data_IF_449093970027
#
_entry.id   IF_449093970027
#
_cell.length_a   1.000
_cell.length_b   1.000
_cell.length_c   1.000
_cell.angle_alpha   90.00
_cell.angle_beta   90.00
_cell.angle_gamma   90.00
#
_symmetry.space_group_name_H-M   'P 1'
#
loop_
_entity.id
_entity.type
_entity.pdbx_description
1 polymer ?
#
# COMPACT_ATOMS: atom_id res chain seq x y z
N UNK A 1 17.60 9.03 24.08
CA UNK A 1 17.11 8.44 24.17
C UNK A 1 15.92 8.36 23.28
N UNK A 2 15.46 7.06 22.14
CA UNK A 2 14.44 6.85 21.58
C UNK A 2 13.35 6.83 22.52
N UNK A 3 12.36 7.16 22.09
CA UNK A 3 10.91 7.37 23.00
C UNK A 3 10.32 5.60 22.84
N UNK A 4 10.29 5.11 24.10
CA UNK A 4 9.65 3.63 24.41
C UNK A 4 8.24 3.88 23.89
N UNK A 5 7.22 2.48 22.94
CA UNK A 5 6.45 2.86 22.13
C UNK A 5 5.51 1.70 22.84
N UNK A 6 4.20 2.32 22.96
CA UNK A 6 3.28 1.59 24.29
C UNK A 6 2.78 0.28 23.05
N UNK A 7 3.09 0.04 22.02
CA UNK A 7 2.54 -1.14 20.78
C UNK A 7 3.42 -2.11 21.02
N UNK A 8 3.65 -2.58 22.38
CA UNK A 8 3.77 -4.36 22.70
C UNK A 8 2.47 -4.94 23.14
N UNK A 9 2.73 -5.98 23.28
CA UNK A 9 2.12 -7.66 23.51
C UNK A 9 1.28 -7.06 24.74
N UNK A 10 -0.44 -7.36 24.71
CA UNK A 10 -1.29 -6.93 25.64
C UNK A 10 -1.46 -5.20 25.77
N UNK A 11 -0.99 -4.49 25.21
CA UNK A 11 -1.78 -3.22 25.11
C UNK A 11 -3.01 -3.20 24.38
N UNK A 12 -3.46 -2.19 25.55
CA UNK A 12 -4.97 -2.26 24.92
C UNK A 12 -5.30 -0.91 24.42
N UNK A 13 -6.06 -0.22 23.37
CA UNK A 13 -6.44 0.53 23.24
C UNK A 13 -7.96 0.68 22.86
N UNK A 14 -8.65 2.23 22.87
CA UNK A 14 -10.09 2.76 22.24
C UNK A 14 -9.93 3.11 20.64
N UNK A 15 -10.44 2.51 19.51
CA UNK A 15 -10.79 3.11 18.69
C UNK A 15 -11.73 3.78 18.14
N UNK A 16 -11.79 5.11 17.53
CA UNK A 16 -13.10 5.44 16.94
C UNK A 16 -12.75 5.17 15.77
N UNK A 17 -14.29 5.66 14.76
CA UNK A 17 -14.12 5.07 13.34
C UNK A 17 -13.71 7.07 12.95
N UNK A 18 -12.97 6.90 11.70
CA UNK A 18 -12.54 8.47 11.64
C UNK A 18 -12.47 8.58 9.85
N UNK A 19 -12.97 9.51 9.38
CA UNK A 19 -13.26 9.69 7.64
C UNK A 19 -12.17 10.91 7.31
N UNK A 20 -10.96 10.45 7.21
CA UNK A 20 -10.07 11.68 6.16
C UNK A 20 -10.95 12.23 5.15
N UNK A 21 -10.41 13.84 5.36
CA UNK A 21 -10.68 14.37 3.78
C UNK A 21 -10.39 13.45 2.32
N UNK A 22 -10.64 13.91 1.39
CA UNK A 22 -10.72 13.39 0.32
C UNK A 22 -8.80 13.73 0.37
N UNK A 23 -8.71 14.52 0.06
CA UNK A 23 -6.93 15.19 0.33
C UNK A 23 -6.56 16.07 1.38
N UNK A 24 -5.22 15.65 1.28
CA UNK A 24 -4.43 16.73 2.44
C UNK A 24 -4.71 17.93 1.92
N UNK A 25 -5.11 18.94 2.59
CA UNK A 25 -5.26 20.49 2.42
C UNK A 25 -3.50 21.07 2.22
N UNK A 26 -3.88 21.70 0.96
CA UNK A 26 -2.54 22.33 0.27
C UNK A 26 -2.17 23.96 0.62
N UNK A 27 -3.37 23.90 2.08
CA UNK A 27 -2.90 25.67 2.56
C UNK A 27 -1.97 25.83 3.93
N UNK A 28 -1.49 27.08 4.14
CA UNK A 28 -1.30 27.44 5.24
C UNK A 28 -0.75 27.17 6.44
N UNK A 29 -2.64 26.90 6.67
CA UNK A 29 -2.79 26.49 8.36
C UNK A 29 -2.49 25.39 8.71
N UNK A 30 -2.90 24.01 7.48
CA UNK A 30 -2.31 22.98 7.73
C UNK A 30 -0.78 22.98 7.91
N UNK A 31 0.02 23.58 7.16
CA UNK A 31 1.52 23.30 7.14
C UNK A 31 2.08 23.56 8.08
N UNK A 32 0.87 24.14 9.35
CA UNK A 32 1.54 24.64 10.27
C UNK A 32 1.29 23.73 11.69
N UNK A 33 0.36 23.03 11.57
CA UNK A 33 -0.66 22.44 12.49
C UNK A 33 0.33 21.67 13.41
N UNK A 34 0.02 21.54 14.52
CA UNK A 34 0.89 20.77 15.66
C UNK A 34 0.01 19.67 15.80
N UNK A 35 -1.33 19.13 15.36
CA UNK A 35 -2.20 18.33 15.62
C UNK A 35 -2.84 17.43 14.41
N UNK A 36 -2.94 16.42 14.48
CA UNK A 36 -3.66 15.62 13.35
C UNK A 36 -4.84 16.42 12.53
N UNK A 37 -5.09 16.06 11.09
CA UNK A 37 -6.06 16.41 10.45
C UNK A 37 -7.21 16.45 11.23
N UNK A 38 -8.20 17.50 11.24
CA UNK A 38 -9.76 17.10 11.58
C UNK A 38 -10.20 16.80 10.67
N UNK A 39 -10.48 15.31 10.35
CA UNK A 39 -11.58 14.83 9.71
C UNK A 39 -13.01 14.90 10.31
N UNK A 40 -13.65 13.79 9.39
CA UNK A 40 -14.97 13.73 10.44
C UNK A 40 -15.25 12.24 11.38
N UNK A 41 -15.38 12.09 12.77
CA UNK A 41 -15.53 11.38 13.23
C UNK A 41 -17.01 10.67 13.31
N UNK A 42 -16.73 8.89 13.32
CA UNK A 42 -17.86 8.46 12.67
C UNK A 42 -18.54 7.78 14.48
N UNK A 43 -19.88 6.99 14.58
CA UNK A 43 -20.41 6.53 15.92
C UNK A 43 -19.68 4.98 16.59
N UNK A 44 -18.84 4.37 15.49
CA UNK A 44 -18.35 3.17 15.86
C UNK A 44 -17.20 3.01 17.15
N UNK A 45 -17.13 2.63 17.81
CA UNK A 45 -15.79 2.36 18.53
C UNK A 45 -15.50 0.72 18.72
N UNK A 46 -14.08 0.86 19.23
CA UNK A 46 -13.60 -0.85 19.33
C UNK A 46 -12.57 -0.85 19.78
N UNK A 47 -12.82 -1.75 21.30
CA UNK A 47 -11.63 -1.85 21.85
C UNK A 47 -10.23 -3.16 21.37
N UNK A 48 -9.06 -3.01 21.09
CA UNK A 48 -8.06 -3.29 20.21
C UNK A 48 -7.26 -3.71 20.89
N UNK A 49 -6.72 -4.94 21.25
CA UNK A 49 -5.46 -5.63 21.95
C UNK A 49 -4.16 -5.85 20.68
N UNK A 50 -3.30 -5.11 21.25
CA UNK A 50 -1.61 -5.73 20.30
C UNK A 50 -1.26 -7.35 20.74
N UNK A 51 -1.44 -8.29 20.08
CA UNK A 51 -1.05 -9.67 19.63
C UNK A 51 0.54 -9.72 19.48
N UNK A 52 1.29 -8.55 18.16
CA UNK A 52 2.17 -8.80 17.90
C UNK A 52 2.69 -7.36 17.68
N UNK A 53 4.05 -7.28 17.78
CA UNK A 53 4.34 -5.53 16.69
C UNK A 53 4.74 -6.24 15.58
N UNK A 54 4.53 -5.71 14.47
CA UNK A 54 5.32 -6.40 12.92
C UNK A 54 6.83 -5.64 12.74
N UNK A 55 5.99 -4.07 12.84
CA UNK A 55 7.08 -2.90 12.76
C UNK A 55 6.85 -1.88 14.12
N UNK A 56 7.52 -1.71 15.02
CA UNK A 56 7.21 -0.78 16.13
C UNK A 56 8.38 -0.44 16.87
N UNK A 57 8.82 0.96 17.68
CA UNK A 57 9.51 1.79 17.85
C UNK A 57 9.84 2.98 17.09
N UNK A 58 11.04 3.95 17.08
CA UNK A 58 11.97 4.79 16.56
C UNK A 58 12.19 4.90 15.27
N UNK A 59 12.25 5.27 14.48
CA UNK A 59 12.62 5.30 13.19
C UNK A 59 11.81 4.98 11.73
N UNK A 60 10.38 4.79 12.08
CA UNK A 60 9.40 4.23 11.13
C UNK A 60 8.60 5.37 11.02
N UNK A 61 7.80 5.15 9.70
CA UNK A 61 7.14 5.81 9.12
C UNK A 61 5.45 5.42 9.43
N UNK A 62 5.66 4.67 10.25
CA UNK A 62 4.39 4.27 10.90
C UNK A 62 4.64 2.95 11.96
N UNK A 63 3.85 2.49 12.89
CA UNK A 63 3.72 1.57 13.86
C UNK A 63 2.56 0.34 13.32
N UNK A 64 3.45 -0.48 12.91
CA UNK A 64 2.38 -1.75 12.23
C UNK A 64 2.15 -2.69 13.53
N UNK A 65 1.03 -3.18 13.58
CA UNK A 65 0.95 -4.19 14.76
C UNK A 65 -0.16 -4.82 14.27
N UNK A 66 0.07 -6.42 14.70
CA UNK A 66 -1.33 -7.31 14.87
C UNK A 66 -2.35 -7.12 15.62
N UNK A 67 -3.26 -6.89 15.80
CA UNK A 67 -4.44 -6.26 16.91
C UNK A 67 -5.66 -7.33 16.84
N UNK A 68 -6.31 -7.52 18.04
CA UNK A 68 -7.17 -8.42 17.88
C UNK A 68 -8.30 -7.50 18.98
N UNK A 69 -9.39 -7.71 18.09
CA UNK A 69 -10.83 -7.35 18.74
C UNK A 69 -10.97 -7.54 20.01
N UNK A 70 -11.64 -7.08 20.74
CA UNK A 70 -12.01 -7.32 22.33
C UNK A 70 -13.27 -7.18 22.76
N UNK A 71 -14.45 -8.36 21.96
CA UNK A 71 -15.78 -7.87 21.73
C UNK A 71 -16.44 -8.00 23.24
N UNK A 72 -16.09 -8.64 24.29
CA UNK A 72 -16.53 -8.44 26.18
C UNK A 72 -15.09 -9.02 26.66
N UNK A 73 -15.74 -8.30 27.57
CA UNK A 73 -14.53 -8.16 29.08
C UNK A 73 -14.65 -6.76 29.55
N UNK A 74 -14.35 -6.76 30.66
CA UNK A 74 -13.78 -5.57 31.80
C UNK A 74 -12.32 -4.96 31.44
N UNK A 75 -12.19 -3.63 31.40
CA UNK A 75 -10.63 -3.18 31.13
C UNK A 75 -10.21 -3.50 32.32
N UNK A 76 -8.60 -3.77 32.61
CA UNK A 76 -7.84 -4.23 33.65
C UNK A 76 -7.86 -3.15 34.55
N UNK A 77 -8.23 -3.16 35.62
CA UNK A 77 -8.43 -2.62 36.95
C UNK A 77 -6.84 -2.04 37.11
N UNK A 78 -5.81 -2.84 37.02
CA UNK A 78 -4.26 -2.34 36.81
C UNK A 78 -3.68 -3.45 35.51
N UNK A 79 -2.55 -2.52 35.17
CA UNK A 79 -1.35 -3.53 33.97
C UNK A 79 -1.08 -4.57 34.44
N UNK A 80 -1.27 -5.68 34.11
CA UNK A 80 -1.15 -7.04 34.55
C UNK A 80 -1.80 -8.17 35.22
N UNK A 81 -2.91 -7.77 35.50
CA UNK A 81 -3.48 -8.73 36.29
C UNK A 81 -3.86 -10.10 35.52
N UNK A 82 -3.82 -11.21 35.90
CA UNK A 82 -4.02 -12.47 35.23
C UNK A 82 -5.41 -13.34 35.44
N UNK A 83 -6.16 -12.88 36.43
CA UNK A 83 -7.51 -13.32 36.60
C UNK A 83 -8.40 -12.49 36.06
N UNK A 84 -8.83 -12.79 34.91
CA UNK A 84 -10.18 -12.56 34.25
C UNK A 84 -11.21 -14.03 33.07
N UNK A 85 -12.33 -13.04 33.28
CA UNK A 85 -12.92 -14.36 32.68
C UNK A 85 -12.37 -14.02 31.23
N UNK A 86 -12.63 -15.03 30.55
CA UNK A 86 -11.66 -14.77 28.98
C UNK A 86 -12.59 -14.27 28.18
N UNK A 87 -11.77 -12.77 27.91
CA UNK A 87 -12.12 -12.01 26.83
C UNK A 87 -12.87 -12.82 25.49
N UNK A 88 -14.25 -12.46 25.13
CA UNK A 88 -14.47 -12.56 23.51
C UNK A 88 -13.58 -12.12 22.92
N UNK A 89 -12.85 -12.51 21.89
CA UNK A 89 -12.05 -12.16 20.92
C UNK A 89 -12.57 -12.19 19.57
N UNK A 90 -12.62 -10.60 19.11
CA UNK A 90 -12.86 -11.25 17.66
C UNK A 90 -11.88 -11.57 16.21
N UNK A 91 -11.98 -11.36 15.13
CA UNK A 91 -10.53 -11.78 14.45
C UNK A 91 -9.51 -10.70 14.29
N UNK A 92 -8.57 -11.61 14.21
CA UNK A 92 -6.94 -10.70 14.28
C UNK A 92 -6.93 -10.12 12.94
N UNK A 93 -6.16 -8.44 13.14
CA UNK A 93 -6.52 -7.51 12.07
C UNK A 93 -4.55 -6.85 11.93
N UNK A 94 -4.72 -6.49 11.21
CA UNK A 94 -3.37 -4.98 10.97
C UNK A 94 -3.85 -4.14 11.43
N UNK A 95 -3.31 -3.26 12.21
CA UNK A 95 -3.41 -1.93 12.89
C UNK A 95 -1.92 -1.10 12.22
N UNK A 96 -1.97 -0.04 11.29
CA UNK A 96 -1.01 0.45 11.01
C UNK A 96 -1.32 1.84 11.59
N UNK A 97 -0.81 2.46 12.47
CA UNK A 97 -0.63 3.72 13.04
C UNK A 97 0.07 4.67 12.58
N UNK A 98 0.07 5.75 12.54
CA UNK A 98 0.58 7.08 11.68
C UNK A 98 1.04 7.79 12.80
N UNK A 99 1.89 7.51 14.10
CA UNK A 99 2.40 8.34 15.18
C UNK A 99 3.45 8.92 15.31
N UNK A 100 3.43 10.59 15.07
CA UNK A 100 4.72 11.27 14.61
C UNK A 100 5.80 10.96 15.48
N UNK A 101 5.55 11.04 16.75
CA UNK A 101 6.52 10.45 17.98
C UNK A 101 7.55 9.55 17.68
N UNK A 102 7.28 8.69 16.94
CA UNK A 102 8.16 7.53 16.65
C UNK A 102 8.64 7.37 15.28
N UNK A 103 8.57 8.73 14.35
CA UNK A 103 9.18 8.97 13.30
C UNK A 103 10.88 9.05 12.97
N UNK A 104 11.58 9.09 14.25
CA UNK A 104 12.40 9.66 15.08
C UNK A 104 13.39 10.78 14.61
N UNK A 105 14.72 10.61 14.78
CA UNK A 105 15.31 11.90 15.09
C UNK A 105 16.21 11.65 13.28
N UNK A 106 16.54 10.68 12.85
CA UNK A 106 17.48 10.24 12.00
C UNK A 106 15.90 10.94 10.81
N UNK A 107 15.31 11.01 10.86
CA UNK A 107 14.02 11.66 9.92
C UNK A 107 14.70 13.44 9.34
N UNK A 108 15.02 14.04 10.31
CA UNK A 108 15.34 15.39 9.72
C UNK A 108 14.41 16.62 10.10
N UNK A 109 13.18 15.75 10.52
CA UNK A 109 11.81 16.61 10.59
C UNK A 109 11.55 17.33 11.44
N UNK A 110 10.63 18.77 11.66
CA UNK A 110 10.42 19.15 12.95
C UNK A 110 9.05 18.57 13.58
N UNK A 111 8.22 18.42 14.89
CA UNK A 111 6.91 17.90 14.59
C UNK A 111 6.40 18.44 13.83
N UNK A 112 5.96 19.72 13.44
CA UNK A 112 4.55 19.77 12.52
C UNK A 112 5.00 19.57 11.12
N UNK A 113 6.11 19.04 10.49
CA UNK A 113 6.80 18.13 9.42
C UNK A 113 6.71 17.00 10.05
N UNK A 114 6.20 16.33 11.23
CA UNK A 114 6.22 14.81 10.82
C UNK A 114 4.51 14.60 11.23
N UNK A 115 3.93 15.46 11.88
CA UNK A 115 2.76 15.59 12.06
C UNK A 115 1.69 15.08 10.34
N UNK A 116 2.21 16.48 9.73
CA UNK A 116 1.98 16.67 8.12
C UNK A 116 2.55 15.58 7.24
N UNK A 117 3.47 14.96 7.38
CA UNK A 117 4.20 13.52 6.79
C UNK A 117 3.06 12.62 7.66
N UNK A 118 2.45 11.79 8.31
CA UNK A 118 1.95 11.07 9.09
C UNK A 118 0.89 11.45 8.21
N UNK A 119 -0.48 12.42 8.12
CA UNK A 119 -1.40 12.91 8.18
C UNK A 119 -1.51 12.49 6.68
N UNK A 120 -0.51 12.70 5.71
CA UNK A 120 -0.07 12.62 4.15
C UNK A 120 -0.06 11.21 3.75
N UNK A 121 0.11 10.11 4.43
CA UNK A 121 0.37 9.19 4.55
C UNK A 121 -1.03 8.34 4.94
N UNK A 122 -1.59 8.51 6.10
CA UNK A 122 -2.69 8.14 6.28
C UNK A 122 -3.94 8.49 5.41
N UNK A 123 -4.17 9.61 4.53
CA UNK A 123 -5.41 10.10 3.82
C UNK A 123 -4.92 9.24 2.68
N UNK A 124 -3.76 9.16 2.00
CA UNK A 124 -3.81 8.55 1.05
C UNK A 124 -3.72 7.07 0.73
N UNK A 125 -3.17 6.61 2.18
CA UNK A 125 -3.44 5.01 2.40
C UNK A 125 -5.19 4.93 2.83
N UNK A 126 -6.04 5.53 3.12
CA UNK A 126 -7.15 5.41 3.40
C UNK A 126 -8.15 5.81 2.28
N UNK A 127 -7.32 6.89 1.38
CA UNK A 127 -8.37 7.11 -0.31
C UNK A 127 -8.11 6.26 -1.21
N UNK A 128 -6.97 5.50 -1.00
CA UNK A 128 -6.34 4.13 -2.02
C UNK A 128 -7.47 3.13 -1.36
N UNK A 129 -7.68 2.86 -0.64
CA UNK A 129 -8.44 1.55 0.06
C UNK A 129 -9.51 1.85 -0.24
N UNK A 130 -10.03 2.71 -0.25
CA UNK A 130 -11.92 3.39 -0.77
C UNK A 130 -12.02 3.09 -2.06
N UNK A 131 -11.45 4.09 -3.01
CA UNK A 131 -11.31 4.18 -4.19
C UNK A 131 -10.85 2.71 -4.70
N UNK A 132 -10.35 1.67 -4.53
CA UNK A 132 -9.60 0.27 -4.74
C UNK A 132 -11.74 -0.58 -4.29
N UNK A 133 -12.29 -0.11 -3.51
CA UNK A 133 -13.47 -1.05 -3.18
C UNK A 133 -14.38 -0.37 -4.52
N UNK A 134 -14.46 0.48 -4.57
CA UNK A 134 -15.57 1.39 -5.24
C UNK A 134 -15.49 1.12 -6.50
N UNK A 135 -14.32 0.64 -7.41
CA UNK A 135 -13.93 0.13 -8.24
C UNK A 135 -13.78 -1.71 -8.50
N UNK A 136 -14.07 -2.30 -7.50
CA UNK A 136 -14.22 -3.63 -7.25
C UNK A 136 -12.72 -4.61 -7.66
N UNK A 137 -11.72 -3.71 -6.88
CA UNK A 137 -10.69 -4.38 -7.08
C UNK A 137 -9.76 -4.87 -5.75
N UNK A 138 -10.99 -5.27 -4.66
CA UNK A 138 -10.73 -5.87 -3.40
C UNK A 138 -9.73 -6.90 -3.08
N UNK A 139 -10.18 -8.05 -4.69
CA UNK A 139 -9.28 -9.16 -4.25
C UNK A 139 -7.81 -9.18 -4.57
N UNK A 140 -6.99 -7.87 -4.62
CA UNK A 140 -5.67 -7.56 -5.08
C UNK A 140 -5.19 -6.70 -3.72
N UNK A 141 -5.68 -6.88 -2.48
CA UNK A 141 -5.45 -6.05 -1.45
C UNK A 141 -6.20 -6.73 -0.39
N UNK A 142 -5.70 -6.25 1.11
CA UNK A 142 -6.36 -6.80 2.01
C UNK A 142 -7.74 -6.49 2.20
N UNK A 143 -8.82 -6.82 3.07
CA UNK A 143 -9.98 -6.32 3.52
C UNK A 143 -9.63 -5.63 4.11
N UNK A 144 -10.43 -3.81 3.76
CA UNK A 144 -10.37 -2.94 4.12
C UNK A 144 -11.55 -2.73 5.75
N UNK A 145 -10.60 -2.69 6.74
CA UNK A 145 -11.96 -2.59 8.31
C UNK A 145 -11.83 -1.09 8.42
N UNK A 146 -11.57 -0.20 7.57
CA UNK A 146 -11.65 1.35 8.05
C UNK A 146 -10.70 2.25 8.21
N UNK A 147 -11.04 3.19 8.41
CA UNK A 147 -9.68 4.23 9.25
C UNK A 147 -10.51 4.98 10.45
N UNK A 148 -9.48 4.91 11.12
CA UNK A 148 -9.60 5.02 12.81
C UNK A 148 -8.50 6.48 13.27
N UNK A 149 -9.08 7.04 14.64
CA UNK A 149 -8.32 7.68 15.45
C UNK A 149 -8.27 6.96 16.49
N UNK A 150 -7.42 7.07 17.46
CA UNK A 150 -6.98 7.00 18.92
C UNK A 150 -6.51 7.93 19.89
N UNK A 151 -6.89 7.60 21.09
CA UNK A 151 -5.47 8.66 21.98
C UNK A 151 -4.84 7.67 22.44
N UNK A 152 -3.62 7.73 22.12
CA UNK A 152 -2.30 7.79 23.27
C UNK A 152 -1.34 8.47 23.94
N UNK A 153 -1.33 8.04 25.22
CA UNK A 153 -0.50 8.58 25.72
C UNK A 153 1.26 8.08 25.58
N UNK A 154 1.88 9.32 25.69
CA UNK A 154 3.19 9.44 25.15
C UNK A 154 4.03 8.82 26.68
N UNK A 155 4.65 7.39 26.94
CA UNK A 155 5.24 6.60 28.10
C UNK A 155 6.13 8.01 28.91
N UNK A 156 6.41 8.82 28.05
CA UNK A 156 7.61 9.84 28.94
C UNK A 156 7.31 11.07 29.75
N UNK A 157 5.54 11.47 28.80
CA UNK A 157 5.06 12.72 28.96
C UNK A 157 3.78 12.96 30.05
N UNK A 158 3.39 11.46 29.50
CA UNK A 158 1.48 11.16 30.00
C UNK A 158 0.80 12.15 29.44
N UNK A 159 1.24 13.08 28.19
CA UNK A 159 0.47 13.87 27.56
C UNK A 159 -0.36 12.80 26.27
N UNK A 160 -1.63 12.65 26.06
CA UNK A 160 -2.59 12.13 25.75
C UNK A 160 -1.69 12.66 23.85
N UNK A 161 -1.68 12.09 23.04
CA UNK A 161 -1.86 11.97 21.44
C UNK A 161 -2.66 11.74 20.61
N UNK A 162 -3.23 12.59 19.92
CA UNK A 162 -4.18 11.69 18.59
C UNK A 162 -3.46 11.12 17.95
N UNK A 163 -3.63 9.92 17.19
CA UNK A 163 -3.30 8.91 16.80
C UNK A 163 -4.06 8.54 15.45
N UNK A 164 -3.91 8.58 14.37
CA UNK A 164 -4.57 8.35 12.93
C UNK A 164 -3.86 6.60 12.69
N UNK A 165 -5.18 5.97 12.32
CA UNK A 165 -4.76 4.50 11.97
C UNK A 165 -5.49 3.98 11.21
N UNK A 166 -5.15 3.22 10.18
CA UNK A 166 -5.87 2.12 9.40
C UNK A 166 -5.90 0.41 9.89
N UNK A 167 -6.96 0.01 9.80
CA UNK A 167 -7.24 -1.73 10.01
C UNK A 167 -7.31 -1.96 8.54
N UNK A 168 -6.87 -3.03 8.40
CA UNK A 168 -6.54 -4.31 7.41
C UNK A 168 -6.96 -5.85 8.13
N UNK A 169 -7.10 -6.78 7.04
CA UNK A 169 -7.11 -8.05 6.95
C UNK A 169 -5.81 -8.04 7.56
N UNK A 170 -5.62 -9.67 8.39
CA UNK A 170 -3.94 -9.93 8.71
C UNK A 170 -4.16 -11.21 7.82
N UNK A 171 -3.28 -10.71 6.34
CA UNK A 171 -3.24 -11.83 5.03
C UNK A 171 -2.35 -12.84 5.48
N UNK A 172 -3.23 -14.16 5.43
CA UNK A 172 -2.35 -15.28 5.78
C UNK A 172 -1.14 -15.58 4.66
N UNK A 173 -0.34 -15.25 4.31
CA UNK A 173 1.43 -14.85 3.59
C UNK A 173 2.33 -14.56 3.79
N UNK A 174 3.24 -14.40 2.67
CA UNK A 174 4.44 -13.65 3.69
C UNK A 174 5.04 -13.09 2.26
N UNK A 175 5.66 -11.48 3.04
CA UNK A 175 6.10 -10.85 1.84
C UNK A 175 7.40 -11.22 1.19
N UNK A 176 7.26 -10.97 0.00
CA UNK A 176 8.17 -11.36 -1.08
C UNK A 176 9.86 -10.71 -0.49
N UNK A 177 10.05 -10.12 0.24
CA UNK A 177 11.50 -9.94 0.66
C UNK A 177 12.03 -11.34 1.85
N UNK A 178 10.84 -12.50 2.50
CA UNK A 178 11.87 -12.85 3.14
C UNK A 178 11.28 -14.28 2.61
N UNK A 179 10.63 -14.13 1.24
CA UNK A 179 10.78 -15.74 0.68
C UNK A 179 12.47 -15.46 -0.30
N UNK A 180 12.27 -16.86 -0.90
CA UNK A 180 13.43 -17.06 -1.23
C UNK A 180 13.10 -17.11 -2.93
N UNK A 181 13.65 -16.42 -3.84
CA UNK A 181 13.42 -16.73 -5.45
C UNK A 181 13.97 -18.00 -5.93
N UNK A 182 14.97 -18.26 -5.72
CA UNK A 182 15.35 -19.33 -6.15
C UNK A 182 14.66 -20.87 -5.19
N UNK A 183 13.15 -20.63 -4.45
CA UNK A 183 12.64 -21.94 -4.30
C UNK A 183 11.16 -22.25 -5.29
N UNK A 184 11.18 -21.02 -6.32
CA UNK A 184 10.23 -21.25 -7.16
C UNK A 184 10.94 -21.05 -8.37
N UNK A 185 10.56 -21.92 -9.36
CA UNK A 185 10.38 -22.09 -10.58
C UNK A 185 10.53 -20.86 -11.33
N UNK A 186 10.91 -20.98 -12.85
CA UNK A 186 11.23 -19.50 -13.69
C UNK A 186 9.60 -19.45 -13.87
N UNK A 187 8.96 -20.45 -14.23
CA UNK A 187 7.20 -20.21 -14.53
C UNK A 187 6.74 -19.62 -13.52
N UNK A 188 6.85 -20.21 -12.11
CA UNK A 188 5.80 -19.23 -11.41
C UNK A 188 6.40 -17.79 -11.13
N UNK A 189 7.87 -17.63 -10.95
CA UNK A 189 8.26 -16.32 -11.07
C UNK A 189 7.94 -15.24 -12.13
N UNK A 190 7.89 -15.79 -13.06
CA UNK A 190 6.88 -14.82 -14.43
C UNK A 190 5.73 -14.92 -13.92
N UNK A 191 4.98 -15.93 -13.29
CA UNK A 191 3.55 -15.71 -12.90
C UNK A 191 3.33 -14.77 -12.30
N UNK A 192 4.04 -14.80 -11.53
CA UNK A 192 4.24 -13.53 -9.96
C UNK A 192 4.28 -12.29 -10.54
N UNK A 193 5.43 -12.20 -11.44
CA UNK A 193 5.55 -10.96 -12.00
C UNK A 193 4.76 -10.67 -12.61
N UNK A 194 4.26 -11.62 -13.90
CA UNK A 194 2.79 -11.11 -14.78
C UNK A 194 1.64 -10.72 -13.88
N UNK A 195 1.70 -11.28 -12.81
CA UNK A 195 0.29 -11.30 -11.79
C UNK A 195 0.12 -9.61 -11.37
N UNK A 196 1.50 -9.19 -10.91
CA UNK A 196 2.23 -7.98 -9.94
C UNK A 196 1.71 -6.81 -11.52
N UNK A 197 2.49 -7.07 -12.50
CA UNK A 197 2.51 -5.88 -13.47
C UNK A 197 0.86 -5.77 -14.12
N UNK A 198 -0.07 -7.01 -13.53
CA UNK A 198 -1.45 -6.99 -13.54
C UNK A 198 -2.24 -6.23 -12.71
N UNK A 199 -1.96 -6.15 -11.45
CA UNK A 199 -2.64 -5.83 -10.62
C UNK A 199 -2.30 -4.20 -10.37
N UNK A 200 -1.12 -3.71 -10.42
CA UNK A 200 -0.98 -2.21 -10.68
C UNK A 200 -1.36 -2.09 -11.97
N UNK A 201 -1.59 -2.46 -13.06
CA UNK A 201 -2.26 -1.87 -14.60
C UNK A 201 -3.85 -1.87 -13.73
N UNK A 202 -4.14 -2.68 -13.39
CA UNK A 202 -5.84 -2.55 -12.94
C UNK A 202 -5.59 -1.14 -12.21
N UNK A 203 -4.94 -0.85 -10.80
CA UNK A 203 -4.59 -0.23 -10.26
C UNK A 203 -4.98 1.26 -11.02
N UNK A 204 -3.98 1.26 -12.12
CA UNK A 204 -3.80 2.71 -12.88
C UNK A 204 -4.65 3.17 -14.05
N UNK A 205 -5.34 1.76 -14.74
CA UNK A 205 -6.71 1.77 -15.07
C UNK A 205 -8.04 2.87 -14.26
N UNK A 206 -7.89 2.69 -12.94
CA UNK A 206 -8.82 3.16 -12.35
C UNK A 206 -8.28 4.96 -11.64
N UNK A 207 -7.36 5.26 -12.24
CA UNK A 207 -6.36 6.30 -12.30
C UNK A 207 -5.48 6.18 -10.96
N UNK A 208 -5.53 5.43 -10.32
CA UNK A 208 -4.66 4.87 -9.13
C UNK A 208 -3.48 4.68 -9.32
N UNK A 209 -2.12 4.93 -8.47
CA UNK A 209 -0.72 4.93 -8.72
C UNK A 209 -0.27 4.55 -7.24
N UNK A 210 0.27 3.42 -7.47
CA UNK A 210 0.49 2.59 -5.55
C UNK A 210 1.98 3.44 -5.35
N UNK A 211 2.56 4.00 -5.92
CA UNK A 211 4.13 4.66 -6.41
C UNK A 211 5.20 4.15 -5.48
N UNK A 212 4.83 2.95 -4.99
CA UNK A 212 5.63 1.75 -3.99
C UNK A 212 5.57 0.51 -3.88
N UNK A 213 5.53 -0.10 -5.22
CA UNK A 213 5.32 -1.61 -5.55
C UNK A 213 7.10 -1.93 -5.42
N UNK A 214 6.98 -2.48 -4.52
CA UNK A 214 8.37 -3.40 -4.44
C UNK A 214 7.85 -4.69 -3.17
N UNK A 215 9.12 -5.74 -3.71
CA UNK A 215 9.01 -6.82 -3.00
C UNK A 215 8.24 -6.87 -1.45
N UNK A 216 8.73 -6.00 -1.02
CA UNK A 216 8.11 -5.35 0.85
C UNK A 216 6.81 -5.04 0.71
N UNK A 217 6.11 -5.01 0.18
CA UNK A 217 5.05 -4.47 -0.56
C UNK A 217 3.73 -5.37 -0.83
N UNK A 218 4.31 -6.76 -1.52
CA UNK A 218 3.67 -7.65 -1.91
C UNK A 218 3.72 -8.89 -0.95
N UNK A 219 2.61 -9.61 -0.37
CA UNK A 219 2.25 -10.82 -0.35
C UNK A 219 2.01 -11.86 -0.99
N UNK A 220 2.71 -12.97 -0.99
CA UNK A 220 2.31 -14.21 -1.75
C UNK A 220 1.53 -15.08 -0.60
N UNK A 221 0.19 -15.32 -0.97
CA UNK A 221 -0.39 -16.70 -0.46
C UNK A 221 -0.33 -18.00 -1.12
N UNK A 222 0.41 -18.88 -0.51
CA UNK A 222 -0.39 -19.84 -0.81
C UNK A 222 -1.51 -20.89 -0.95
N UNK A 223 -2.38 -21.13 -2.00
CA UNK A 223 -3.60 -21.91 -1.92
C UNK A 223 -3.49 -22.81 -0.78
N UNK A 224 -4.70 -22.95 0.60
CA UNK A 224 -4.32 -23.89 1.52
C UNK A 224 -4.77 -25.48 0.54
N UNK A 225 -4.01 -26.06 1.74
CA UNK A 225 -4.61 -27.85 1.32
C UNK A 225 -5.86 -28.18 0.81
N UNK A 226 -6.93 -27.40 2.17
CA UNK A 226 -8.37 -27.67 1.85
C UNK A 226 -9.37 -27.15 0.72
N UNK A 227 -8.62 -25.77 0.31
CA UNK A 227 -9.15 -25.53 -0.76
C UNK A 227 -9.08 -26.23 -2.04
N UNK A 228 -8.42 -27.78 -2.15
CA UNK A 228 -8.88 -28.93 -2.52
C UNK A 228 -10.24 -29.04 -2.59
N UNK A 229 -11.28 -28.80 -2.98
CA UNK A 229 -12.42 -29.55 -3.25
C UNK A 229 -12.56 -29.99 -4.72
N UNK A 230 -11.12 -30.78 -4.92
CA UNK A 230 -11.29 -31.98 -5.72
C UNK A 230 -9.97 -32.64 -5.95
N UNK A 231 -10.08 -33.78 -5.95
CA UNK A 231 -9.16 -34.95 -5.56
C UNK A 231 -7.84 -35.14 -5.34
N UNK A 232 -6.72 -35.70 -5.17
CA UNK A 232 -5.13 -35.89 -4.60
C UNK A 232 -4.44 -35.26 -5.92
N UNK A 233 -5.53 -35.43 -7.38
CA UNK A 233 -4.57 -35.26 -8.53
C UNK A 233 -4.85 -33.55 -9.02
N UNK A 234 -5.09 -32.70 -8.19
CA UNK A 234 -5.42 -31.57 -9.13
C UNK A 234 -3.74 -30.29 -8.23
N UNK A 235 -3.08 -30.11 -9.29
CA UNK A 235 -2.09 -28.89 -8.68
C UNK A 235 -2.81 -28.43 -7.92
N UNK A 236 -1.69 -27.56 -7.33
CA UNK A 236 -2.35 -26.22 -5.97
C UNK A 236 -2.93 -25.45 -7.25
N UNK A 237 -3.70 -24.52 -6.88
CA UNK A 237 -4.68 -23.19 -7.08
C UNK A 237 -3.19 -22.51 -7.39
N UNK A 238 -3.44 -21.57 -8.41
CA UNK A 238 -2.77 -20.41 -8.59
C UNK A 238 -2.64 -19.34 -7.23
N UNK A 239 -1.26 -19.17 -7.11
CA UNK A 239 -0.33 -18.32 -5.89
C UNK A 239 -1.34 -16.90 -5.81
N UNK A 240 -1.95 -16.79 -5.22
CA UNK A 240 -2.66 -14.89 -4.82
C UNK A 240 -1.63 -14.48 -4.54
N UNK A 241 -1.75 -13.28 -5.15
CA UNK A 241 -1.03 -11.99 -5.43
C UNK A 241 -1.78 -10.23 -4.26
N UNK A 242 -1.23 -10.36 -3.25
CA UNK A 242 -2.08 -9.16 -2.17
C UNK A 242 -0.87 -8.20 -2.37
N UNK A 243 -1.61 -6.60 -2.81
CA UNK A 243 -0.65 -5.78 -2.58
C UNK A 243 -1.00 -4.81 -1.38
N UNK A 244 0.20 -4.35 -0.63
CA UNK A 244 -0.54 -3.44 0.72
C UNK A 244 0.61 -2.77 0.90
N UNK A 245 0.10 -1.70 1.85
CA UNK A 245 1.07 -0.07 1.79
C UNK A 245 1.05 0.98 1.11
N UNK A 246 -0.04 1.52 1.10
CA UNK A 246 -0.61 2.27 0.32
C UNK A 246 -0.54 3.99 0.67
N UNK A 247 0.78 4.30 1.66
CA UNK A 247 1.02 4.99 2.15
C UNK A 247 1.53 6.18 0.93
N UNK A 248 2.31 6.02 -0.14
CA UNK A 248 2.70 6.97 -1.12
C UNK A 248 1.59 6.95 -2.57
N UNK A 249 0.52 5.90 -2.21
CA UNK A 249 -0.56 5.40 -3.23
C UNK A 249 -1.39 7.07 -3.43
N UNK A 250 -1.52 7.23 -4.99
CA UNK A 250 -2.05 8.61 -5.08
C UNK A 250 -3.21 8.43 -6.32
N UNK A 251 -4.63 9.31 -5.87
CA UNK A 251 -5.79 8.58 -6.50
C UNK A 251 -5.85 10.22 -7.81
N UNK A 252 -5.79 9.82 -8.84
CA UNK A 252 -5.51 10.69 -9.79
C UNK A 252 -4.60 10.50 -10.42
N UNK A 253 -4.40 10.51 -12.05
CA UNK A 253 -3.45 10.97 -12.67
C UNK A 253 -2.84 12.92 -12.16
N UNK A 254 -1.84 13.02 -12.58
CA UNK A 254 -0.91 14.19 -12.93
C UNK A 254 0.33 14.33 -13.37
N UNK A 255 1.02 15.60 -13.24
CA UNK A 255 2.54 15.65 -14.38
C UNK A 255 3.41 15.16 -13.81
N UNK A 256 3.25 14.11 -12.66
CA UNK A 256 4.16 13.41 -11.98
C UNK A 256 4.39 12.03 -12.50
N UNK A 257 3.34 11.80 -13.38
CA UNK A 257 2.85 10.64 -14.18
C UNK A 257 3.47 10.23 -15.51
N UNK A 258 3.51 11.50 -16.18
CA UNK A 258 4.04 11.86 -17.51
C UNK A 258 5.37 12.14 -17.29
N UNK A 259 6.27 11.91 -18.40
CA UNK A 259 7.48 12.55 -18.39
C UNK A 259 7.47 13.58 -19.35
N UNK A 260 7.17 14.56 -19.05
CA UNK A 260 7.08 15.74 -19.46
C UNK A 260 7.09 17.14 -18.64
N UNK A 261 7.97 17.94 -19.49
CA UNK A 261 8.41 18.79 -18.71
C UNK A 261 7.56 19.95 -18.52
N UNK A 262 6.84 20.17 -19.06
CA UNK A 262 5.23 21.23 -19.33
C UNK A 262 3.90 20.08 -19.45
N UNK A 263 2.94 19.79 -18.36
CA UNK A 263 1.56 18.46 -18.90
C UNK A 263 0.23 19.67 -19.21
N UNK A 264 -0.49 19.45 -19.86
CA UNK A 264 -2.10 20.20 -19.79
C UNK A 264 -2.61 19.01 -19.34
N UNK A 265 -3.88 19.47 -18.90
CA UNK A 265 -5.13 18.25 -18.20
C UNK A 265 -4.93 17.18 -19.50
N UNK A 266 -5.47 17.62 -20.58
CA UNK A 266 -5.33 16.45 -21.77
C UNK A 266 -4.17 15.87 -22.13
N UNK A 267 -2.90 16.26 -21.81
CA UNK A 267 -1.57 15.23 -21.52
C UNK A 267 -1.69 13.92 -20.87
N UNK A 268 -2.48 14.07 -19.80
CA UNK A 268 -3.16 12.88 -18.83
C UNK A 268 -3.99 11.65 -19.06
N UNK A 269 -4.66 11.88 -20.46
CA UNK A 269 -5.39 10.99 -21.12
C UNK A 269 -6.46 10.34 -20.09
N UNK A 270 -7.38 11.40 -19.47
CA UNK A 270 -8.57 10.64 -18.06
C UNK A 270 -9.23 9.31 -18.98
N UNK A 271 -9.23 8.72 -17.99
CA UNK A 271 -9.92 7.62 -18.23
C UNK A 271 -9.38 6.50 -19.61
N UNK A 272 -8.67 6.57 -20.21
CA UNK A 272 -7.97 6.36 -20.73
C UNK A 272 -6.52 4.92 -20.04
N UNK A 273 -7.05 3.80 -20.31
CA UNK A 273 -5.99 2.54 -20.24
C UNK A 273 -4.81 2.87 -21.28
N UNK A 274 -3.51 3.00 -20.06
CA UNK A 274 -2.18 3.02 -20.28
C UNK A 274 -1.53 1.68 -20.08
N UNK A 275 -1.02 0.96 -21.43
CA UNK A 275 -0.54 -0.07 -21.48
C UNK A 275 0.71 -0.32 -20.63
N UNK A 276 0.29 -1.58 -19.72
CA UNK A 276 1.70 -1.86 -18.95
C UNK A 276 2.97 -2.25 -19.88
N UNK A 277 3.22 -1.91 -21.02
CA UNK A 277 4.82 -1.89 -21.88
C UNK A 277 5.29 -0.64 -21.82
N UNK A 278 4.67 0.42 -21.78
CA UNK A 278 4.86 1.72 -21.69
C UNK A 278 5.70 1.95 -20.75
N UNK A 279 4.03 1.68 -19.01
CA UNK A 279 4.44 2.02 -17.94
C UNK A 279 5.40 1.33 -16.99
N UNK A 280 5.65 0.09 -17.29
CA UNK A 280 6.96 -1.19 -16.64
C UNK A 280 7.89 -1.13 -17.53
N UNK A 281 8.47 -0.41 -18.68
CA UNK A 281 9.82 -0.64 -19.34
C UNK A 281 10.65 0.16 -18.65
N UNK A 282 11.56 -0.31 -18.48
CA UNK A 282 12.56 -0.04 -17.59
C UNK A 282 14.05 -0.42 -18.44
N UNK A 283 15.31 0.04 -17.68
CA UNK A 283 17.08 -0.28 -18.04
C UNK A 283 17.27 -1.16 -16.75
N UNK A 284 18.02 -1.69 -16.76
CA UNK A 284 18.55 -3.11 -16.14
C UNK A 284 18.56 -2.92 -14.69
N UNK A 285 19.51 -1.28 -14.52
CA UNK A 285 19.92 -1.47 -13.33
C UNK A 285 18.37 -0.65 -11.96
N UNK A 286 17.21 -0.71 -13.04
CA UNK A 286 16.06 -0.35 -11.98
C UNK A 286 15.50 -1.23 -12.14
N UNK A 287 15.64 -2.90 -12.37
CA UNK A 287 15.00 -4.06 -12.02
C UNK A 287 16.38 -4.27 -10.40
N UNK A 288 16.38 -3.52 -10.10
CA UNK A 288 17.85 -4.32 -8.78
C UNK A 288 16.69 -4.76 -7.73
N UNK A 289 15.69 -4.12 -7.39
CA UNK A 289 14.89 -3.95 -6.50
C UNK A 289 14.19 -5.23 -6.71
N UNK A 290 14.02 -6.26 -7.91
CA UNK A 290 13.93 -7.21 -8.22
C UNK A 290 14.33 -8.08 -8.88
N UNK A 291 15.74 -8.04 -8.20
CA UNK A 291 17.23 -8.63 -9.34
C UNK A 291 16.66 -10.26 -9.17
N UNK A 292 16.73 -10.49 -7.75
CA UNK A 292 16.60 -12.34 -7.57
C UNK A 292 15.52 -12.64 -8.01
N UNK A 293 14.17 -11.92 -8.39
CA UNK A 293 12.98 -12.44 -9.10
C UNK A 293 13.13 -12.46 -10.28
N UNK A 294 13.58 -11.63 -10.77
CA UNK A 294 13.90 -11.45 -12.51
C UNK A 294 15.07 -11.87 -12.70
N UNK A 295 15.81 -12.83 -13.46
CA UNK A 295 16.69 -13.52 -13.97
C UNK A 295 16.50 -13.03 -15.38
N UNK A 296 15.51 -12.54 -16.01
CA UNK A 296 15.33 -12.96 -17.21
C UNK A 296 15.42 -11.54 -18.36
N UNK A 297 15.61 -11.13 -19.66
CA UNK A 297 15.02 -10.18 -20.54
C UNK A 297 13.62 -10.00 -19.74
N UNK A 298 13.71 -8.46 -18.66
CA UNK A 298 12.79 -7.50 -18.63
C UNK A 298 11.58 -7.29 -19.31
N UNK A 299 12.25 -6.61 -20.98
CA UNK A 299 11.62 -5.84 -21.76
C UNK A 299 11.32 -6.21 -22.38
N UNK A 300 12.04 -7.60 -23.16
CA UNK A 300 11.44 -8.43 -24.19
C UNK A 300 10.41 -9.46 -23.60
N UNK A 301 10.85 -9.94 -22.42
CA UNK A 301 9.73 -10.73 -21.67
C UNK A 301 8.03 -9.72 -21.30
N UNK A 302 8.36 -8.88 -20.84
CA UNK A 302 7.05 -7.36 -20.90
C UNK A 302 6.56 -7.78 -22.24
N UNK A 303 7.09 -7.05 -23.07
CA UNK A 303 6.42 -6.86 -24.64
C UNK A 303 5.77 -8.45 -25.04
N UNK A 304 6.67 -9.36 -24.74
CA UNK A 304 5.98 -10.51 -24.73
C UNK A 304 4.42 -11.18 -24.19
N UNK A 305 5.01 -10.77 -22.65
CA UNK A 305 3.14 -10.91 -21.68
C UNK A 305 2.57 -9.93 -21.98
N UNK A 306 2.79 -8.98 -22.43
CA UNK A 306 1.43 -7.94 -23.35
C UNK A 306 1.45 -8.03 -24.16
N UNK A 307 1.43 -8.60 -25.09
CA UNK A 307 1.65 -8.40 -26.20
C UNK A 307 -0.09 -7.86 -27.48
N UNK A 308 -0.88 -8.51 -26.53
CA UNK A 308 -2.21 -8.07 -26.84
C UNK A 308 -2.41 -6.58 -26.81
N UNK A 309 -1.52 -5.81 -26.05
CA UNK A 309 -1.30 -4.40 -26.19
C UNK A 309 -0.71 -3.66 -27.14
N UNK A 310 0.11 -4.12 -27.89
CA UNK A 310 1.07 -3.64 -28.55
C UNK A 310 -0.18 -2.95 -29.55
N UNK A 311 -1.07 -3.40 -30.57
CA UNK A 311 -1.92 -2.62 -31.50
C UNK A 311 -2.53 -1.32 -30.57
N UNK A 312 -2.75 -1.19 -29.34
CA UNK A 312 -3.21 -0.22 -28.76
C UNK A 312 -2.53 0.97 -28.28
N UNK A 313 -1.10 0.26 -28.11
CA UNK A 313 -0.13 1.64 -27.72
C UNK A 313 -0.17 2.87 -28.94
N UNK A 314 -0.59 4.07 -27.97
CA UNK A 314 -0.77 5.26 -29.13
C UNK A 314 0.63 6.28 -29.06
N UNK A 315 0.78 6.71 -30.31
CA UNK A 315 2.18 8.02 -30.11
C UNK A 315 1.96 8.63 -28.61
N UNK A 316 0.56 9.59 -28.07
CA UNK A 316 0.28 9.93 -26.69
C UNK A 316 0.73 9.29 -25.86
N UNK A 317 0.46 7.83 -25.67
CA UNK A 317 0.73 7.33 -24.71
C UNK A 317 2.75 7.15 -24.28
N UNK A 318 3.32 7.26 -25.28
CA UNK A 318 4.81 7.40 -25.07
C UNK A 318 5.34 8.50 -24.08
N UNK A 319 4.22 9.51 -23.52
CA UNK A 319 4.70 10.44 -22.49
C UNK A 319 4.72 9.81 -21.33
N UNK A 320 4.40 8.90 -21.22
CA UNK A 320 4.59 7.30 -20.14
C UNK A 320 6.00 7.32 -19.75
N UNK A 321 6.61 6.63 -20.67
CA UNK A 321 7.95 6.56 -21.08
C UNK A 321 8.74 7.45 -20.53
N UNK A 322 10.17 7.47 -19.94
CA UNK A 322 10.96 8.41 -20.08
C UNK A 322 11.88 8.77 -21.07
N UNK A 323 12.44 9.69 -21.04
CA UNK A 323 12.85 10.09 -22.76
C UNK A 323 13.84 9.38 -22.85
N UNK A 324 14.92 9.27 -21.89
CA UNK A 324 16.04 8.03 -22.41
C UNK A 324 15.58 6.73 -22.46
N UNK A 325 14.64 6.25 -22.38
CA UNK A 325 13.78 4.79 -22.46
C UNK A 325 13.14 4.74 -23.99
N UNK A 326 12.73 5.80 -24.56
CA UNK A 326 11.74 6.20 -25.66
C UNK A 326 12.80 5.73 -26.84
N UNK A 327 14.62 6.07 -26.48
CA UNK A 327 15.41 5.18 -27.75
C UNK A 327 15.28 4.80 -27.77
N UNK A 328 15.34 3.82 -27.27
CA UNK A 328 14.96 2.19 -27.51
C UNK A 328 14.41 2.27 -28.79
N UNK A 329 14.76 1.42 -29.87
CA UNK A 329 14.13 0.92 -31.08
C UNK A 329 12.84 0.40 -30.81
N UNK A 330 12.34 0.04 -29.84
CA UNK A 330 11.12 -0.80 -29.71
C UNK A 330 10.16 0.14 -29.84
N UNK A 331 10.37 1.61 -29.72
CA UNK A 331 9.27 2.32 -29.11
C UNK A 331 9.11 3.06 -30.72
N UNK A 332 9.96 3.17 -31.97
CA UNK A 332 10.48 3.59 -33.32
C UNK A 332 9.28 3.45 -33.65
N UNK A 333 8.73 2.06 -33.43
CA UNK A 333 7.47 1.81 -34.21
C UNK A 333 6.02 2.61 -33.74
N UNK A 334 6.00 2.80 -32.87
CA UNK A 334 4.95 3.71 -32.38
C UNK A 334 4.97 5.17 -32.61
N UNK A 335 6.02 5.84 -33.08
CA UNK A 335 6.46 7.25 -33.48
C UNK A 335 5.59 7.47 -34.40
N UNK A 336 5.28 6.74 -35.66
CA UNK A 336 4.95 6.60 -37.16
C UNK A 336 3.46 6.86 -37.18
N UNK A 337 2.89 6.24 -35.92
CA UNK A 337 1.06 5.92 -36.07
C UNK A 337 0.63 7.12 -35.90
N UNK A 338 0.01 7.99 -36.36
CA UNK A 338 -1.45 8.71 -36.73
C UNK A 338 -1.28 10.13 -36.15
N UNK A 339 -1.54 11.21 -35.97
CA UNK A 339 -2.22 12.17 -35.22
C UNK A 339 -2.45 12.05 -34.26
N UNK A 340 -2.18 12.83 -32.87
CA UNK A 340 -2.69 12.96 -31.36
C UNK A 340 -4.67 12.82 -31.40
N UNK A 341 -5.64 13.03 -32.65
CA UNK A 341 -6.53 13.24 -32.70
C UNK A 341 -7.96 12.88 -32.43
N UNK A 342 -7.33 11.68 -31.66
CA UNK A 342 -8.60 10.41 -31.47
C UNK A 342 -8.35 10.30 -29.83
N UNK A 343 -7.92 10.98 -28.77
CA UNK A 343 -7.89 11.11 -27.71
C UNK A 343 -9.39 11.67 -27.09
#
# INVERSE_FOLDING_TARGET
>A
MSPQTPYHLGFEFVIREHHPPSETPDDHEFSHSQNPLPGRFGEKERRLRVCKGLRVGSGYSAQVAVVQEVLSGRPPKHAGSLHRDPDELGPRMVAKLYDPRYLGASSGRTWTQAVHFMDTQYVRESAAYRHLLDHGLQQHIPQYHGSWSTHTADPASKESCEVRLVLTELVDGTDMRQLRPGSFSLADRQAIMRRIVTIESEFYACDLRHCDVYPRNVIITRPHPRDKKGGKDKAPGPLRVTVIDFGLARVGRSWFDVNLGKCLASDLLPGTYISPIVRWWVKDAEMDPWGDWVTWDWNQWLADAFSADLPHITRCMLKWVHPLKRKDPFFKQFEKRGSCDAC
#
